data_IF_119855502482
#
_entry.id   IF_119855502482
#
_cell.length_a   1.000
_cell.length_b   1.000
_cell.length_c   1.000
_cell.angle_alpha   90.00
_cell.angle_beta   90.00
_cell.angle_gamma   90.00
#
_symmetry.space_group_name_H-M   'P 1'
#
loop_
_entity.id
_entity.type
_entity.pdbx_description
1 polymer ?
#
# COMPACT_ATOMS: atom_id res chain seq x y z
N UNK A 1 -21.46 -11.44 22.93
CA UNK A 1 -22.09 -9.85 22.37
C UNK A 1 -23.49 -9.98 21.70
N UNK A 2 -24.07 -9.03 21.66
CA UNK A 2 -25.32 -8.50 21.44
C UNK A 2 -25.54 -8.59 20.14
N UNK A 3 -26.57 -8.99 19.39
CA UNK A 3 -26.64 -8.96 17.59
C UNK A 3 -26.36 -7.47 17.11
N UNK A 4 -27.25 -6.77 17.87
CA UNK A 4 -26.50 -5.19 17.58
C UNK A 4 -25.68 -4.92 17.68
N UNK A 5 -24.38 -4.97 18.93
CA UNK A 5 -23.09 -4.52 18.74
C UNK A 5 -22.75 -5.06 17.49
N UNK A 6 -22.96 -6.24 16.92
CA UNK A 6 -22.12 -6.89 15.93
C UNK A 6 -22.23 -6.32 14.68
N UNK A 7 -23.59 -5.52 14.38
CA UNK A 7 -24.29 -5.17 13.04
C UNK A 7 -22.98 -3.18 13.71
N UNK A 8 -23.21 -2.70 14.65
CA UNK A 8 -22.94 -1.39 14.72
C UNK A 8 -21.13 -1.79 14.37
N UNK A 9 -20.32 -3.11 14.83
CA UNK A 9 -19.27 -3.26 14.24
C UNK A 9 -18.72 -3.88 12.71
N UNK A 10 -19.51 -3.94 12.36
CA UNK A 10 -19.84 -4.43 11.14
C UNK A 10 -19.77 -2.85 9.95
N UNK A 11 -21.06 -2.51 10.48
CA UNK A 11 -21.06 -0.70 9.71
C UNK A 11 -20.12 0.36 10.24
N UNK A 12 -19.20 0.05 11.50
CA UNK A 12 -18.04 0.45 11.30
C UNK A 12 -16.75 0.30 10.18
N UNK A 13 -16.81 -1.23 10.31
CA UNK A 13 -15.62 -1.47 9.61
C UNK A 13 -15.83 -1.33 7.83
N UNK A 14 -16.89 -1.24 7.50
CA UNK A 14 -16.80 -0.76 6.25
C UNK A 14 -16.59 0.76 6.06
N UNK A 15 -17.01 1.32 7.18
CA UNK A 15 -17.04 2.93 6.75
C UNK A 15 -15.25 3.52 6.76
N UNK A 16 -14.53 2.39 8.06
CA UNK A 16 -13.22 2.66 8.12
C UNK A 16 -12.99 1.67 6.79
N UNK A 17 -12.97 0.86 5.89
CA UNK A 17 -12.63 0.37 4.36
C UNK A 17 -12.67 1.73 3.46
N UNK A 18 -14.18 2.26 3.55
CA UNK A 18 -13.95 3.90 2.84
C UNK A 18 -13.42 4.30 2.97
N UNK A 19 -13.45 4.84 4.60
CA UNK A 19 -12.18 6.37 4.60
C UNK A 19 -10.79 5.88 3.94
N UNK A 20 -10.66 4.56 4.32
CA UNK A 20 -9.05 4.25 3.96
C UNK A 20 -8.95 4.38 2.63
N UNK A 21 -9.57 4.40 2.06
CA UNK A 21 -9.45 4.48 0.10
C UNK A 21 -9.83 6.03 0.09
N UNK A 22 -10.34 6.39 0.21
CA UNK A 22 -10.45 8.39 0.59
C UNK A 22 -8.58 8.80 1.41
N UNK A 23 -8.39 8.78 1.62
CA UNK A 23 -6.94 8.82 2.57
C UNK A 23 -5.73 8.70 1.83
N UNK A 24 -6.11 6.83 1.45
CA UNK A 24 -5.32 6.48 -0.06
C UNK A 24 -4.92 7.73 -0.67
N UNK A 25 -6.27 8.51 -1.58
CA UNK A 25 -6.47 8.99 -2.68
C UNK A 25 -5.72 10.60 -2.51
N UNK A 26 -5.88 10.88 -1.07
CA UNK A 26 -5.20 12.40 -0.87
C UNK A 26 -3.74 11.59 -0.31
N UNK A 27 -3.13 10.55 -0.18
CA UNK A 27 -1.63 10.37 -0.12
C UNK A 27 -1.75 10.91 1.33
N UNK A 28 -2.71 10.89 2.24
CA UNK A 28 -2.34 10.70 4.22
C UNK A 28 -2.03 9.94 4.33
N UNK A 29 -0.94 9.28 4.64
CA UNK A 29 -0.62 8.22 5.22
C UNK A 29 -0.81 8.19 6.59
N UNK A 30 -0.49 9.23 7.48
CA UNK A 30 -1.08 9.23 9.14
C UNK A 30 -2.01 8.91 9.38
N UNK A 31 -2.99 9.59 8.43
CA UNK A 31 -4.54 9.12 8.70
C UNK A 31 -4.69 7.50 8.47
N UNK A 32 -3.96 7.25 7.24
CA UNK A 32 -4.06 5.66 6.41
C UNK A 32 -3.77 4.77 8.15
N UNK A 33 -2.64 5.28 8.50
CA UNK A 33 -1.87 4.30 9.55
C UNK A 33 -2.78 4.49 10.80
N UNK A 34 -3.68 5.29 11.03
CA UNK A 34 -4.73 5.63 11.64
C UNK A 34 -5.78 4.67 11.90
N UNK A 35 -6.25 4.79 10.33
CA UNK A 35 -7.00 3.44 10.20
C UNK A 35 -7.16 1.89 9.94
N UNK A 36 -5.84 2.12 9.86
CA UNK A 36 -5.47 0.64 9.55
C UNK A 36 -5.26 -0.09 10.89
N UNK A 37 -5.18 0.61 11.80
CA UNK A 37 -4.98 0.41 13.78
C UNK A 37 -6.56 -0.04 14.10
N UNK A 38 -7.90 1.32 13.57
CA UNK A 38 -8.91 0.90 13.96
C UNK A 38 -9.64 -0.31 12.92
N UNK A 39 -9.04 -0.41 12.13
CA UNK A 39 -9.24 -1.77 11.14
C UNK A 39 -9.07 -2.83 11.76
N UNK A 40 -8.15 -3.42 12.51
CA UNK A 40 -7.52 -4.37 13.32
C UNK A 40 -8.03 -4.19 14.31
N UNK A 41 -8.12 -3.41 15.31
CA UNK A 41 -8.86 -3.78 15.98
C UNK A 41 -10.35 -3.95 15.91
N UNK A 42 -11.00 -3.82 15.16
CA UNK A 42 -12.82 -4.22 14.99
C UNK A 42 -12.72 -5.43 14.47
N UNK A 43 -11.38 -5.94 13.81
CA UNK A 43 -11.47 -7.32 12.95
C UNK A 43 -10.86 -7.87 14.40
N UNK A 44 -10.05 -7.72 15.13
CA UNK A 44 -9.65 -8.51 16.51
C UNK A 44 -11.24 -8.79 17.49
N UNK A 45 -11.76 -7.93 17.57
CA UNK A 45 -13.57 -7.29 18.34
C UNK A 45 -14.26 -8.81 17.27
N UNK A 46 -14.32 -8.75 16.15
CA UNK A 46 -15.20 -9.73 15.56
C UNK A 46 -14.52 -11.26 15.38
N UNK A 47 -13.15 -11.20 15.68
CA UNK A 47 -12.39 -12.64 15.50
C UNK A 47 -13.47 -13.58 16.77
N UNK A 48 -13.81 -12.88 17.51
CA UNK A 48 -14.13 -13.20 18.80
C UNK A 48 -15.99 -14.07 18.39
N UNK A 49 -16.04 -14.22 17.22
CA UNK A 49 -17.37 -14.16 16.69
C UNK A 49 -17.55 -15.47 15.48
N UNK A 50 -18.07 -16.75 16.23
CA UNK A 50 -18.03 -17.69 15.48
C UNK A 50 -19.43 -18.07 14.28
N UNK A 51 -20.48 -17.53 14.65
CA UNK A 51 -21.28 -17.72 13.54
C UNK A 51 -22.06 -16.64 13.51
N UNK A 52 -22.08 -15.96 12.12
CA UNK A 52 -22.36 -14.89 11.45
C UNK A 52 -24.05 -14.58 11.21
N UNK A 53 -24.40 -13.81 11.45
CA UNK A 53 -26.52 -14.10 11.25
C UNK A 53 -26.27 -14.44 9.33
N UNK A 54 -27.40 -14.77 9.14
CA UNK A 54 -27.52 -14.84 7.85
C UNK A 54 -27.81 -13.11 6.66
N UNK A 55 -28.38 -12.41 7.49
CA UNK A 55 -28.64 -10.74 7.54
C UNK A 55 -27.65 -10.05 7.52
N UNK A 56 -26.27 -10.22 8.10
CA UNK A 56 -24.94 -9.98 8.08
C UNK A 56 -24.20 -10.10 6.97
N UNK A 57 -24.29 -11.27 6.39
CA UNK A 57 -23.73 -12.02 5.45
C UNK A 57 -23.75 -10.55 3.87
N UNK A 58 -24.53 -10.00 3.78
CA UNK A 58 -24.68 -9.36 3.05
C UNK A 58 -23.73 -8.17 3.36
N UNK A 59 -23.71 -7.92 4.27
CA UNK A 59 -22.97 -6.61 4.65
C UNK A 59 -21.78 -6.72 4.74
N UNK A 60 -21.23 -8.23 4.92
CA UNK A 60 -19.94 -8.73 5.02
C UNK A 60 -19.35 -9.07 3.54
N UNK A 61 -20.17 -9.74 3.15
CA UNK A 61 -19.87 -9.84 1.09
C UNK A 61 -19.58 -7.92 0.58
N UNK A 62 -20.04 -7.14 0.87
CA UNK A 62 -20.11 -5.68 1.05
C UNK A 62 -18.41 -5.24 1.61
N UNK A 63 -18.33 -5.75 3.01
CA UNK A 63 -16.84 -5.34 2.86
C UNK A 63 -15.73 -6.24 2.48
N UNK A 64 -16.06 -7.38 1.98
CA UNK A 64 -15.00 -8.13 1.35
C UNK A 64 -14.97 -7.25 -0.01
N UNK A 65 -15.95 -7.00 -1.27
CA UNK A 65 -15.85 -6.61 -1.96
C UNK A 65 -15.06 -5.10 -1.98
N UNK A 66 -15.01 -4.84 -0.96
CA UNK A 66 -14.61 -2.81 -0.95
C UNK A 66 -13.42 -3.33 -0.06
N UNK A 67 -12.75 -3.82 0.52
CA UNK A 67 -11.65 -4.57 1.14
C UNK A 67 -10.33 -4.90 -0.70
N UNK A 68 -11.12 -5.54 -1.51
CA UNK A 68 -10.79 -6.34 -2.57
C UNK A 68 -10.62 -5.10 -3.39
N UNK A 69 -10.99 -3.76 -3.82
CA UNK A 69 -11.03 -2.74 -4.30
C UNK A 69 -9.97 -1.79 -3.93
N UNK A 70 -9.40 -1.85 -2.75
CA UNK A 70 -8.61 -1.23 -1.91
C UNK A 70 -7.40 -1.94 -1.87
N UNK A 71 -7.27 -3.31 -1.97
CA UNK A 71 -5.94 -4.12 -2.56
C UNK A 71 -5.67 -3.82 -3.83
N UNK A 72 -6.78 -3.84 -4.46
CA UNK A 72 -6.05 -3.81 -6.00
C UNK A 72 -5.40 -2.18 -6.19
N UNK A 73 -6.09 -1.16 -5.58
CA UNK A 73 -5.45 0.53 -5.83
C UNK A 73 -4.19 0.14 -4.91
N UNK A 74 -3.86 -0.40 -4.19
CA UNK A 74 -3.07 -0.21 -3.53
C UNK A 74 -1.61 -1.22 -4.13
N UNK A 75 -2.10 -2.49 -4.94
CA UNK A 75 -1.01 -3.26 -5.79
C UNK A 75 -1.01 -2.00 -7.06
N UNK A 76 -1.52 -1.43 -7.50
CA UNK A 76 -1.26 -0.59 -8.78
C UNK A 76 -0.62 0.68 -8.34
N UNK A 77 -1.14 1.17 -7.68
CA UNK A 77 0.44 2.49 -7.21
C UNK A 77 1.47 1.90 -6.56
N UNK A 78 1.69 1.14 -6.32
CA UNK A 78 2.83 0.46 -5.63
C UNK A 78 3.79 -0.07 -6.69
N UNK A 79 3.09 -0.79 -7.90
CA UNK A 79 3.65 -1.01 -9.32
C UNK A 79 4.25 0.14 -10.18
N UNK A 80 2.95 1.61 -9.87
CA UNK A 80 3.81 2.61 -10.42
C UNK A 80 4.70 3.02 -9.94
N UNK A 81 4.91 3.20 -8.43
CA UNK A 81 6.47 3.43 -8.06
C UNK A 81 7.31 2.85 -8.35
N UNK A 82 6.97 1.58 -7.72
CA UNK A 82 8.42 0.76 -8.62
C UNK A 82 8.75 1.16 -10.20
N UNK A 83 7.72 1.15 -11.07
CA UNK A 83 8.10 1.42 -12.49
C UNK A 83 8.75 2.69 -12.42
N UNK A 84 8.19 3.94 -11.82
CA UNK A 84 8.87 4.58 -11.96
C UNK A 84 10.03 4.99 -11.29
N UNK A 85 10.03 4.21 -10.19
CA UNK A 85 11.89 4.23 -9.43
C UNK A 85 13.07 3.64 -10.85
N UNK A 86 12.48 2.22 -11.59
CA UNK A 86 13.14 2.18 -12.82
C UNK A 86 13.02 2.70 -13.78
N UNK A 87 12.59 3.78 -14.01
CA UNK A 87 12.66 5.03 -14.90
C UNK A 87 13.70 5.57 -14.63
N UNK A 88 13.90 6.14 -13.49
CA UNK A 88 14.89 6.77 -12.76
C UNK A 88 16.12 5.85 -12.46
N UNK A 89 15.86 5.15 -12.12
CA UNK A 89 17.73 4.57 -11.69
C UNK A 89 18.04 4.29 -13.36
N UNK A 90 17.42 3.87 -14.30
CA UNK A 90 18.07 3.86 -16.07
C UNK A 90 18.62 5.32 -16.11
N UNK A 91 17.81 6.37 -15.39
CA UNK A 91 18.75 8.06 -16.03
C UNK A 91 20.02 8.76 -15.53
N UNK A 92 20.08 7.99 -14.01
CA UNK A 92 20.90 8.36 -12.78
C UNK A 92 22.31 7.54 -13.21
N UNK A 93 22.38 6.42 -14.35
CA UNK A 93 23.92 6.44 -14.57
C UNK A 93 24.59 7.63 -15.49
N UNK A 94 25.42 8.51 -15.27
CA UNK A 94 25.71 9.17 -16.83
C UNK A 94 26.80 8.27 -17.63
N UNK A 95 25.95 8.52 -18.57
CA UNK A 95 26.82 7.86 -20.25
C UNK A 95 28.18 8.63 -20.15
N UNK A 96 29.05 8.14 -19.80
CA UNK A 96 30.22 9.12 -20.00
C UNK A 96 30.85 8.57 -21.45
N UNK A 97 30.71 9.57 -22.21
CA UNK A 97 31.52 9.07 -23.35
C UNK A 97 33.10 9.39 -23.40
N UNK A 98 33.87 8.20 -23.83
CA UNK A 98 34.92 8.51 -23.33
C UNK A 98 35.70 8.72 -24.88
N UNK A 99 37.19 9.11 -25.25
CA UNK A 99 37.62 9.73 -26.02
C UNK A 99 37.47 9.71 -26.93
N UNK A 100 36.84 8.29 -27.05
CA UNK A 100 36.92 7.18 -29.04
C UNK A 100 35.72 7.60 -29.14
N UNK A 101 34.44 8.42 -28.34
CA UNK A 101 33.07 8.34 -28.76
C UNK A 101 32.48 6.97 -28.50
N UNK A 102 32.69 6.25 -27.85
CA UNK A 102 32.13 4.98 -27.45
C UNK A 102 31.29 5.07 -25.86
N UNK A 103 29.79 4.96 -26.12
CA UNK A 103 29.50 4.81 -25.04
C UNK A 103 29.46 3.84 -24.10
N UNK A 104 30.18 4.23 -22.32
CA UNK A 104 30.47 3.37 -21.02
C UNK A 104 30.02 3.63 -20.51
N UNK A 105 28.95 2.38 -19.79
CA UNK A 105 27.97 2.83 -18.67
C UNK A 105 29.15 2.67 -17.71
N UNK A 106 28.94 3.86 -16.99
CA UNK A 106 29.72 3.80 -15.48
C UNK A 106 28.82 3.12 -14.48
N UNK A 107 29.92 1.95 -14.32
CA UNK A 107 29.38 1.20 -12.57
C UNK A 107 30.27 1.72 -11.56
N UNK A 108 29.01 2.34 -10.84
CA UNK A 108 29.71 3.00 -9.64
C UNK A 108 29.94 2.27 -8.72
N UNK A 109 30.95 1.37 -8.88
CA UNK A 109 31.26 0.10 -7.88
C UNK A 109 32.86 0.66 -7.47
N UNK A 110 33.12 1.57 -5.91
CA UNK A 110 33.75 1.25 -4.62
C UNK A 110 35.25 1.31 -5.23
N UNK A 111 35.40 2.10 -6.02
CA UNK A 111 37.14 2.41 -6.13
C UNK A 111 37.40 3.55 -5.81
N UNK A 112 37.58 4.54 -4.73
CA UNK A 112 37.84 5.21 -4.12
C UNK A 112 39.56 5.53 -4.60
N UNK A 113 39.91 6.48 -5.95
CA UNK A 113 41.69 6.80 -6.41
C UNK A 113 42.58 6.71 -5.61
N UNK A 114 42.97 6.03 -5.20
CA UNK A 114 44.50 6.19 -4.31
C UNK A 114 45.42 6.84 -5.53
N UNK A 115 44.97 8.17 -5.53
CA UNK A 115 46.29 8.81 -6.19
C UNK A 115 47.45 8.58 -5.69
N UNK A 116 48.46 8.60 -6.19
CA UNK A 116 49.95 8.56 -5.69
C UNK A 116 50.53 9.59 -6.85
N UNK A 117 50.76 11.26 -6.23
CA UNK A 117 51.20 11.85 -6.51
C UNK A 117 53.03 11.14 -6.62
#
# INVERSE_FOLDING_TARGET
>A
MTRKNVQELLAQLRQVIINEREHAKQLNIKAMQNDMAQKTAIINALDAIEQLHPEDEQLAREIREENRRNAYLFRATLQWIRETMEFFGKKTVPTTYGHTGATKNSTINGRLLSGRI
#
